data_IF_779875430200
#
_entry.id   IF_779875430200
#
_cell.length_a   1.000
_cell.length_b   1.000
_cell.length_c   1.000
_cell.angle_alpha   90.00
_cell.angle_beta   90.00
_cell.angle_gamma   90.00
#
_symmetry.space_group_name_H-M   'P 1'
#
loop_
_entity.id
_entity.type
_entity.pdbx_description
1 polymer ?
#
# COMPACT_ATOMS: atom_id res chain seq x y z
N UNK A 1 -15.31 17.25 6.84
CA UNK A 1 -14.29 17.57 5.54
C UNK A 1 -12.94 16.71 5.77
N UNK A 2 -12.84 15.29 5.08
CA UNK A 2 -11.60 14.46 5.00
C UNK A 2 -10.34 15.59 4.69
N UNK A 3 -9.49 15.31 5.66
CA UNK A 3 -8.57 16.24 5.61
C UNK A 3 -7.26 15.63 4.16
N UNK A 4 -6.42 16.45 3.46
CA UNK A 4 -5.98 16.36 2.62
C UNK A 4 -4.81 15.18 2.99
N UNK A 5 -4.67 14.57 1.60
CA UNK A 5 -3.37 13.69 2.30
C UNK A 5 -1.82 14.59 1.94
N UNK A 6 -1.43 15.08 2.61
CA UNK A 6 0.09 15.72 3.13
C UNK A 6 1.18 14.97 2.16
N UNK A 7 1.98 15.25 1.07
CA UNK A 7 3.09 14.84 1.08
C UNK A 7 4.17 15.21 1.86
N UNK A 8 5.24 14.52 1.99
CA UNK A 8 6.76 14.83 2.67
C UNK A 8 7.10 15.81 1.76
N UNK A 9 8.38 16.58 2.21
CA UNK A 9 8.79 17.06 1.00
C UNK A 9 9.91 16.62 -0.10
N UNK A 10 10.19 15.13 1.27
CA UNK A 10 10.89 14.09 -0.05
C UNK A 10 10.45 13.18 -0.87
N UNK A 11 8.54 13.04 -0.64
CA UNK A 11 8.24 12.48 -1.28
C UNK A 11 7.81 10.72 -1.01
N UNK A 12 8.64 10.67 0.30
CA UNK A 12 8.61 9.08 1.16
C UNK A 12 7.32 8.73 1.69
N UNK A 13 7.02 9.63 2.07
CA UNK A 13 5.61 9.30 3.37
C UNK A 13 4.61 10.64 3.01
N UNK A 14 3.68 10.18 3.21
CA UNK A 14 2.19 10.78 3.33
C UNK A 14 1.94 11.00 5.11
N UNK A 15 0.80 11.95 5.30
CA UNK A 15 0.46 12.20 6.12
C UNK A 15 -0.89 12.54 6.46
N UNK A 16 -1.20 11.46 6.78
CA UNK A 16 -3.12 10.87 7.05
C UNK A 16 -3.63 11.59 8.53
N UNK A 17 -4.44 12.12 8.82
CA UNK A 17 -5.19 12.29 10.07
C UNK A 17 -3.71 12.33 11.23
N UNK A 18 -2.45 13.48 10.54
CA UNK A 18 -1.49 13.55 12.02
C UNK A 18 -0.45 12.06 11.94
N UNK A 19 -0.74 11.32 10.93
CA UNK A 19 -0.13 10.31 11.14
C UNK A 19 0.47 9.44 9.98
N UNK A 20 2.17 9.35 10.39
CA UNK A 20 3.39 9.34 9.11
C UNK A 20 2.46 8.07 8.50
N UNK A 21 2.12 8.15 7.12
CA UNK A 21 2.67 6.42 6.15
C UNK A 21 3.58 6.39 4.98
N UNK A 22 4.14 5.36 4.60
CA UNK A 22 5.19 5.54 3.85
C UNK A 22 3.82 5.73 2.47
N UNK A 23 4.83 6.51 1.71
CA UNK A 23 4.21 6.82 0.02
C UNK A 23 4.12 5.44 -0.88
N UNK A 24 2.99 5.32 -1.71
CA UNK A 24 3.12 4.22 -3.15
C UNK A 24 4.41 4.66 -3.79
N UNK A 25 5.22 4.03 -4.10
CA UNK A 25 6.39 3.91 -5.36
C UNK A 25 5.93 4.85 -6.33
N UNK A 26 6.65 6.15 -6.61
CA UNK A 26 6.00 6.83 -7.68
C UNK A 26 6.68 6.13 -8.65
N UNK A 27 7.64 5.23 -8.94
CA UNK A 27 8.52 5.08 -10.54
C UNK A 27 7.38 3.18 -10.76
N UNK A 28 6.00 3.35 -10.13
CA UNK A 28 5.43 2.32 -10.54
C UNK A 28 4.66 2.90 -11.80
N UNK A 29 4.88 1.84 -12.99
CA UNK A 29 3.63 2.01 -14.11
C UNK A 29 2.53 2.17 -13.58
N UNK A 30 1.70 3.15 -14.04
CA UNK A 30 0.01 3.46 -13.85
C UNK A 30 -0.58 2.24 -13.40
N UNK A 31 -0.46 1.54 -14.54
CA UNK A 31 -1.38 0.33 -14.89
C UNK A 31 -0.85 -0.72 -13.93
N UNK A 32 0.38 -0.59 -13.80
CA UNK A 32 0.74 -1.85 -12.85
C UNK A 32 0.34 -1.02 -11.18
N UNK A 33 0.52 -0.06 -11.06
CA UNK A 33 -0.13 0.28 -9.97
C UNK A 33 -1.52 0.30 -9.28
N UNK A 34 -2.59 0.72 -10.55
CA UNK A 34 -3.84 0.61 -10.50
C UNK A 34 -4.25 -0.52 -10.55
N UNK A 35 -3.54 -1.64 -11.17
CA UNK A 35 -3.64 -3.16 -11.14
C UNK A 35 -3.80 -3.64 -9.69
N UNK A 36 -2.70 -3.24 -8.96
CA UNK A 36 -1.89 -3.02 -7.33
C UNK A 36 -3.36 -2.95 -6.21
N UNK A 37 -3.92 -1.63 -6.76
CA UNK A 37 -4.88 -0.63 -6.13
C UNK A 37 -5.79 -1.50 -6.36
N UNK A 38 -6.06 -2.14 -7.24
CA UNK A 38 -7.51 -2.93 -7.55
C UNK A 38 -7.62 -4.45 -6.63
N UNK A 39 -6.09 -5.33 -6.51
CA UNK A 39 -5.94 -6.23 -5.80
C UNK A 39 -6.15 -6.05 -4.40
N UNK A 40 -5.27 -4.72 -3.67
CA UNK A 40 -5.51 -4.45 -2.59
C UNK A 40 -7.21 -4.17 -1.87
N UNK A 41 -7.86 -3.35 -2.80
CA UNK A 41 -9.65 -3.57 -2.80
C UNK A 41 -9.89 -4.69 -2.53
N UNK A 42 -9.93 -5.30 -3.60
CA UNK A 42 -10.15 -7.06 -3.70
C UNK A 42 -10.20 -7.36 -2.47
N UNK A 43 -8.53 -7.33 -2.10
CA UNK A 43 -8.37 -8.31 -0.67
C UNK A 43 -8.98 -7.59 0.51
N UNK A 44 -9.20 -6.08 0.59
CA UNK A 44 -9.64 -5.80 2.19
C UNK A 44 -11.26 -6.28 1.55
N UNK A 45 -12.07 -6.19 0.96
CA UNK A 45 -13.26 -6.59 0.19
C UNK A 45 -13.38 -8.11 1.24
N UNK A 46 -12.23 -9.64 0.62
CA UNK A 46 -12.33 -10.27 0.76
C UNK A 46 -12.13 -10.32 2.44
N UNK A 47 -11.50 -9.77 3.15
CA UNK A 47 -11.60 -9.50 4.95
C UNK A 47 -12.73 -9.52 5.38
N UNK A 48 -13.63 -8.31 5.00
CA UNK A 48 -14.42 -7.78 5.18
C UNK A 48 -15.72 -9.15 5.09
N UNK A 49 -15.60 -9.73 3.65
CA UNK A 49 -16.59 -11.03 3.87
C UNK A 49 -16.37 -12.03 4.67
N UNK A 50 -14.98 -12.71 4.95
CA UNK A 50 -14.14 -13.93 6.02
C UNK A 50 -14.99 -13.27 7.07
N UNK A 51 -14.90 -12.03 7.80
CA UNK A 51 -15.13 -11.98 9.00
C UNK A 51 -16.78 -11.76 9.39
N UNK A 52 -17.45 -11.36 8.36
CA UNK A 52 -18.56 -11.42 8.79
C UNK A 52 -19.16 -12.91 8.48
N UNK A 53 -18.53 -14.25 8.10
CA UNK A 53 -19.43 -15.44 8.32
C UNK A 53 -18.08 -16.54 9.12
N UNK A 54 -17.34 -15.61 9.83
CA UNK A 54 -16.22 -15.74 10.75
C UNK A 54 -15.44 -16.89 10.34
N UNK A 55 -15.20 -17.02 9.04
CA UNK A 55 -13.97 -17.95 8.29
C UNK A 55 -12.61 -17.40 9.34
N UNK A 56 -11.90 -17.74 9.96
CA UNK A 56 -10.41 -17.66 10.21
C UNK A 56 -9.26 -17.62 9.21
N UNK A 57 -9.89 -18.96 8.16
CA UNK A 57 -8.59 -19.25 7.08
C UNK A 57 -8.95 -18.60 6.25
N UNK A 58 -10.28 -17.89 5.28
CA UNK A 58 -10.51 -16.93 4.48
C UNK A 58 -9.61 -15.61 5.03
N UNK A 59 -9.85 -15.34 6.15
CA UNK A 59 -9.67 -13.96 6.78
C UNK A 59 -8.19 -13.74 7.33
N UNK A 60 -7.45 -14.81 7.19
CA UNK A 60 -6.27 -15.26 7.23
C UNK A 60 -5.28 -14.71 6.15
N UNK A 61 -6.10 -15.65 4.87
CA UNK A 61 -5.44 -15.75 3.31
C UNK A 61 -5.74 -13.95 3.11
N UNK A 62 -7.23 -13.43 3.37
CA UNK A 62 -7.28 -12.24 3.12
C UNK A 62 -6.50 -10.88 3.51
N UNK A 63 -6.02 -11.19 4.49
CA UNK A 63 -5.04 -10.12 4.91
C UNK A 63 -3.42 -10.92 4.58
N UNK A 64 -2.85 -11.69 4.32
CA UNK A 64 -1.72 -12.02 3.38
C UNK A 64 -1.94 -11.27 2.12
N UNK A 65 -3.02 -11.10 1.27
CA UNK A 65 -3.33 -10.80 0.40
C UNK A 65 -3.12 -9.04 0.62
N UNK A 66 -3.75 -8.64 1.66
CA UNK A 66 -3.89 -7.14 1.62
C UNK A 66 -2.25 -6.60 1.98
N UNK A 67 -1.33 -7.73 2.70
CA UNK A 67 0.20 -7.28 3.30
C UNK A 67 0.74 -7.00 1.76
N UNK A 68 0.79 -8.23 0.79
CA UNK A 68 1.33 -8.86 -0.36
C UNK A 68 0.81 -7.02 -1.18
N UNK A 69 0.27 -7.00 -1.37
CA UNK A 69 -0.57 -5.95 -1.97
C UNK A 69 0.03 -4.67 -2.02
N UNK A 70 0.37 -3.80 -0.66
CA UNK A 70 0.98 -3.11 -0.11
C UNK A 70 2.43 -3.32 -0.05
N UNK A 71 2.79 -4.55 0.29
CA UNK A 71 4.71 -4.19 -0.23
C UNK A 71 4.92 -4.50 -1.45
N UNK A 72 4.09 -4.35 -2.66
CA UNK A 72 4.14 -4.24 -4.11
C UNK A 72 3.87 -3.15 -4.05
N UNK A 73 3.16 -2.20 -3.33
CA UNK A 73 2.77 -0.86 -4.13
C UNK A 73 4.02 0.18 -3.25
N UNK A 74 5.03 -0.35 -2.61
CA UNK A 74 6.14 0.16 -1.52
C UNK A 74 5.36 0.95 -0.24
N UNK A 75 3.81 0.81 0.20
CA UNK A 75 3.88 1.01 0.92
C UNK A 75 3.92 0.35 2.62
N UNK A 76 4.75 -0.96 1.88
CA UNK A 76 5.08 -1.86 3.22
C UNK A 76 6.51 -2.65 2.77
N UNK A 77 7.08 -3.10 3.77
CA UNK A 77 8.44 -4.09 3.13
C UNK A 77 9.53 -3.07 2.88
N UNK A 78 10.59 -3.60 2.39
CA UNK A 78 11.58 -2.44 1.75
C UNK A 78 11.92 -1.37 1.21
N UNK A 79 12.16 -0.42 1.87
CA UNK A 79 12.30 1.06 1.06
C UNK A 79 12.03 1.01 -0.56
N UNK A 80 11.81 1.36 -1.17
CA UNK A 80 11.95 1.69 -2.24
C UNK A 80 12.75 2.64 -2.71
N UNK A 81 13.29 4.36 -2.10
CA UNK A 81 14.08 5.46 -2.19
C UNK A 81 15.36 4.80 -1.57
N UNK A 82 15.68 3.19 -1.11
CA UNK A 82 16.92 3.21 -0.52
C UNK A 82 17.46 2.04 -1.60
N UNK A 83 16.87 1.79 -2.58
CA UNK A 83 17.55 0.88 -4.03
C UNK A 83 18.06 2.57 -4.95
N UNK A 84 17.14 3.48 -4.77
CA UNK A 84 17.38 4.69 -5.87
C UNK A 84 18.94 4.85 -5.62
N UNK A 85 19.98 4.08 -5.87
CA UNK A 85 21.11 4.66 -5.78
C UNK A 85 21.42 5.89 -6.83
N UNK A 86 21.94 6.86 -6.53
CA UNK A 86 22.56 8.03 -7.58
C UNK A 86 23.73 7.23 -8.51
N UNK A 87 23.15 7.72 -9.72
CA UNK A 87 23.71 7.64 -10.88
C UNK A 87 24.11 8.62 -10.91
N UNK A 88 25.91 8.87 -10.56
CA UNK A 88 26.76 9.42 -10.65
C UNK A 88 26.82 9.76 -12.01
N UNK A 89 26.85 11.45 -12.35
CA UNK A 89 26.81 11.99 -13.83
C UNK A 89 27.79 11.67 -13.93
#
# INVERSE_FOLDING_TARGET
MKKPIEPTPDGHHVIIDGRKWRATNPDLPEDVRQNLVNELMSARRAVGAALKIQDADAEKTARARVSAAKIALGERGPKWWENAKPEEK
#
